data_IF_927548107457
#
_entry.id   IF_927548107457
#
_cell.length_a   1.000
_cell.length_b   1.000
_cell.length_c   1.000
_cell.angle_alpha   90.00
_cell.angle_beta   90.00
_cell.angle_gamma   90.00
#
_symmetry.space_group_name_H-M   'P 1'
#
loop_
_entity.id
_entity.type
_entity.pdbx_description
1 polymer ?
#
# COMPACT_ATOMS: atom_id res chain seq x y z
N UNK A 1 -28.48 80.95 -9.69
CA UNK A 1 -27.12 81.02 -9.22
C UNK A 1 -26.15 79.97 -9.36
N UNK A 2 -24.41 80.30 -10.24
CA UNK A 2 -23.64 79.32 -10.25
C UNK A 2 -23.02 79.42 -8.96
N UNK A 3 -22.42 77.57 -8.58
CA UNK A 3 -20.83 77.73 -8.20
C UNK A 3 -21.37 75.81 -8.00
N UNK A 4 -20.20 75.06 -8.91
CA UNK A 4 -18.41 74.62 -8.29
C UNK A 4 -18.68 73.32 -8.28
N UNK A 5 -17.78 72.33 -9.17
CA UNK A 5 -17.44 71.56 -9.23
C UNK A 5 -16.16 71.22 -7.95
N UNK A 6 -16.22 70.26 -7.59
CA UNK A 6 -14.44 69.63 -7.08
C UNK A 6 -13.99 68.51 -8.17
N UNK A 7 -13.13 68.85 -8.62
CA UNK A 7 -11.92 67.37 -9.16
C UNK A 7 -11.47 67.40 -8.16
N UNK A 8 -11.42 66.55 -7.93
CA UNK A 8 -10.51 65.15 -7.43
C UNK A 8 -10.92 64.15 -6.28
N UNK A 9 -10.34 62.98 -7.41
CA UNK A 9 -10.54 61.54 -6.62
C UNK A 9 -9.49 60.68 -7.70
N UNK A 10 -9.52 60.51 -8.86
CA UNK A 10 -9.18 59.81 -9.85
C UNK A 10 -7.43 59.73 -9.80
N UNK A 11 -6.76 60.52 -9.28
CA UNK A 11 -5.31 59.86 -9.32
C UNK A 11 -5.10 59.07 -8.57
N UNK A 12 -5.43 58.56 -6.90
CA UNK A 12 -4.94 57.64 -5.85
C UNK A 12 -5.32 56.52 -6.49
N UNK A 13 -6.59 55.80 -6.88
CA UNK A 13 -6.61 54.56 -7.10
C UNK A 13 -5.69 54.07 -8.47
N UNK A 14 -5.48 54.76 -9.50
CA UNK A 14 -4.45 54.47 -10.12
C UNK A 14 -3.16 53.99 -9.99
N UNK A 15 -2.83 54.98 -8.64
CA UNK A 15 -1.64 55.22 -8.31
C UNK A 15 -1.67 53.56 -7.53
N UNK A 16 -2.17 53.50 -6.46
CA UNK A 16 -2.31 52.15 -5.76
C UNK A 16 -2.57 50.95 -6.33
N UNK A 17 -2.99 50.58 -8.01
CA UNK A 17 -3.45 49.66 -8.40
C UNK A 17 -2.14 48.99 -9.35
N UNK A 18 -1.70 50.52 -9.71
CA UNK A 18 0.11 50.50 -10.35
C UNK A 18 1.00 50.00 -9.13
N UNK A 19 0.87 50.20 -7.96
CA UNK A 19 1.75 49.83 -7.12
C UNK A 19 1.32 48.58 -6.79
N UNK A 20 0.27 47.73 -6.87
CA UNK A 20 -0.02 46.46 -6.16
C UNK A 20 0.70 45.54 -7.35
N UNK A 21 0.37 46.04 -8.92
CA UNK A 21 0.55 45.23 -9.67
C UNK A 21 2.27 45.07 -9.82
N UNK A 22 3.04 46.45 -9.35
CA UNK A 22 4.55 46.71 -9.19
C UNK A 22 4.50 45.89 -8.35
N UNK A 23 4.20 45.42 -7.25
CA UNK A 23 4.98 44.45 -5.75
C UNK A 23 4.46 43.07 -6.03
N UNK A 24 3.42 42.81 -7.31
CA UNK A 24 3.19 41.30 -7.36
C UNK A 24 4.13 41.16 -8.20
N UNK A 25 4.46 41.72 -8.88
CA UNK A 25 5.09 41.58 -10.18
C UNK A 25 6.80 41.25 -9.97
N UNK A 26 7.12 42.29 -8.99
CA UNK A 26 8.30 41.70 -7.89
C UNK A 26 8.70 41.14 -7.03
N UNK A 27 7.63 40.89 -6.59
CA UNK A 27 7.47 39.51 -5.54
C UNK A 27 7.57 38.10 -6.74
N UNK A 28 6.81 38.38 -7.98
CA UNK A 28 6.80 37.06 -9.02
C UNK A 28 7.80 37.10 -9.36
N UNK A 29 8.63 37.78 -9.89
CA UNK A 29 10.27 37.67 -10.34
C UNK A 29 11.12 37.32 -8.86
N UNK A 30 11.01 37.81 -7.46
CA UNK A 30 11.31 37.43 -6.73
C UNK A 30 11.24 35.90 -6.47
N UNK A 31 10.49 35.30 -6.34
CA UNK A 31 9.74 33.73 -6.52
C UNK A 31 10.11 33.23 -7.68
N UNK A 32 10.43 33.63 -9.01
CA UNK A 32 11.13 33.38 -10.04
C UNK A 32 12.59 33.03 -10.15
N UNK A 33 13.16 34.48 -9.09
CA UNK A 33 14.37 34.72 -8.93
C UNK A 33 15.10 33.50 -7.57
N UNK A 34 13.97 33.23 -7.08
CA UNK A 34 14.94 32.22 -6.02
C UNK A 34 14.53 30.19 -6.56
N UNK A 35 13.31 30.25 -7.74
CA UNK A 35 13.46 29.04 -8.55
C UNK A 35 14.75 29.28 -9.50
N UNK A 36 15.39 30.48 -9.96
CA UNK A 36 15.93 30.11 -11.09
C UNK A 36 17.49 30.44 -10.20
N UNK A 37 17.82 30.35 -8.43
CA UNK A 37 19.00 30.46 -8.22
C UNK A 37 19.82 28.98 -8.21
N UNK A 38 18.35 27.75 -8.16
CA UNK A 38 19.09 26.56 -8.91
C UNK A 38 19.82 26.18 -10.21
N UNK A 39 19.59 27.13 -10.81
CA UNK A 39 20.36 27.09 -12.15
C UNK A 39 21.21 27.53 -13.03
N UNK A 40 22.75 26.43 -12.64
CA UNK A 40 23.28 26.15 -13.35
C UNK A 40 24.84 26.69 -12.36
N UNK A 41 25.18 25.62 -11.48
CA UNK A 41 26.83 25.20 -11.55
C UNK A 41 26.68 24.32 -12.22
N UNK A 42 28.06 24.11 -12.99
CA UNK A 42 28.02 23.29 -14.41
C UNK A 42 27.52 21.34 -13.95
N UNK A 43 26.50 21.76 -14.15
CA UNK A 43 25.96 20.44 -14.52
C UNK A 43 26.90 19.25 -15.30
N UNK A 44 27.18 18.87 -14.40
CA UNK A 44 28.19 17.46 -15.25
C UNK A 44 27.18 16.45 -15.77
N UNK A 45 27.20 16.35 -16.81
CA UNK A 45 26.66 15.61 -17.98
C UNK A 45 26.07 13.99 -17.72
N UNK A 46 27.19 13.67 -16.97
CA UNK A 46 27.61 12.35 -16.40
C UNK A 46 27.01 12.21 -14.95
N UNK A 47 26.62 12.57 -14.12
CA UNK A 47 26.12 12.86 -12.75
C UNK A 47 24.74 13.27 -12.74
N UNK A 48 23.95 12.73 -11.89
CA UNK A 48 22.80 12.62 -11.82
C UNK A 48 22.66 13.47 -10.62
N UNK A 49 23.65 13.63 -9.17
CA UNK A 49 23.69 14.01 -8.23
C UNK A 49 25.31 14.52 -7.79
N UNK A 50 25.56 15.71 -8.27
CA UNK A 50 27.14 16.40 -8.01
C UNK A 50 27.06 17.34 -6.48
N UNK A 51 27.62 16.90 -5.67
CA UNK A 51 27.62 17.29 -4.38
C UNK A 51 28.76 16.86 -3.78
N UNK A 52 29.31 18.32 -2.94
CA UNK A 52 30.70 17.80 -2.11
C UNK A 52 30.92 16.46 -1.42
N UNK A 53 29.94 15.88 -0.86
CA UNK A 53 29.63 14.83 -0.14
C UNK A 53 28.70 13.65 -0.47
N UNK A 54 28.56 13.98 -2.04
CA UNK A 54 27.87 12.36 -3.03
C UNK A 54 27.91 12.75 -4.12
N UNK A 55 28.27 11.97 -4.91
CA UNK A 55 28.24 12.13 -6.71
C UNK A 55 28.00 10.76 -6.99
N UNK A 56 26.64 11.01 -7.57
CA UNK A 56 25.69 9.50 -8.09
C UNK A 56 25.77 10.02 -9.57
N UNK A 57 26.33 9.04 -10.13
CA UNK A 57 26.25 8.83 -11.85
C UNK A 57 25.07 8.76 -12.81
N UNK A 58 24.70 9.34 -13.26
CA UNK A 58 23.67 9.34 -14.22
C UNK A 58 23.91 7.95 -15.43
N UNK A 59 23.18 6.73 -15.02
CA UNK A 59 23.39 5.96 -16.17
C UNK A 59 22.45 5.57 -17.19
N UNK A 60 22.60 5.12 -18.40
CA UNK A 60 21.43 5.40 -18.83
C UNK A 60 20.90 4.19 -19.06
N UNK A 61 19.46 4.15 -18.58
CA UNK A 61 18.34 2.90 -18.28
C UNK A 61 18.63 1.75 -19.48
N UNK A 62 19.10 2.34 -20.63
CA UNK A 62 18.86 1.68 -22.42
C UNK A 62 20.26 1.63 -22.59
N UNK A 63 21.38 1.55 -21.75
CA UNK A 63 23.11 0.90 -22.54
C UNK A 63 23.05 -0.17 -22.75
N UNK A 64 23.43 -0.21 -23.74
CA UNK A 64 23.84 -1.87 -24.47
C UNK A 64 24.53 -2.58 -23.90
N UNK A 65 25.70 -2.35 -23.11
CA UNK A 65 26.20 -3.54 -21.63
C UNK A 65 24.97 -3.93 -21.25
N UNK A 66 24.09 -3.66 -21.18
CA UNK A 66 22.68 -4.60 -20.51
C UNK A 66 21.42 -5.26 -21.17
N UNK A 67 21.89 -5.20 -22.50
CA UNK A 67 20.71 -5.39 -23.23
C UNK A 67 20.87 -7.10 -23.41
N UNK A 68 21.27 -7.86 -22.97
CA UNK A 68 21.56 -9.24 -22.86
C UNK A 68 20.79 -9.49 -20.99
N UNK A 69 20.70 -8.62 -20.65
CA UNK A 69 19.64 -8.81 -18.86
C UNK A 69 18.28 -8.20 -19.41
N UNK A 70 18.01 -7.74 -20.33
CA UNK A 70 16.52 -7.28 -20.73
C UNK A 70 15.70 -8.24 -21.10
N UNK A 71 14.96 -8.93 -20.50
CA UNK A 71 14.30 -9.95 -20.34
C UNK A 71 12.79 -8.96 -21.09
N UNK A 72 12.01 -9.83 -21.98
CA UNK A 72 10.68 -9.28 -21.80
C UNK A 72 9.52 -10.23 -21.43
N UNK A 73 8.89 -9.98 -20.23
CA UNK A 73 7.53 -10.13 -19.86
C UNK A 73 6.89 -10.68 -20.67
N UNK A 74 5.76 -11.72 -20.35
CA UNK A 74 4.82 -11.66 -21.07
C UNK A 74 3.87 -11.45 -20.13
N UNK A 75 2.55 -10.78 -20.90
CA UNK A 75 1.57 -10.68 -19.93
C UNK A 75 1.02 -12.26 -18.93
N UNK A 76 1.00 -11.69 -17.59
CA UNK A 76 -0.18 -12.64 -17.31
C UNK A 76 -1.75 -12.62 -17.34
N UNK A 77 -2.06 -14.24 -18.10
CA UNK A 77 -3.36 -14.52 -17.85
C UNK A 77 -3.51 -15.08 -17.02
N UNK A 78 -4.87 -15.26 -16.16
CA UNK A 78 -5.62 -15.51 -15.51
C UNK A 78 -6.93 -16.04 -15.84
N UNK A 79 -7.13 -16.77 -17.09
CA UNK A 79 -8.02 -17.41 -17.91
C UNK A 79 -8.50 -19.10 -17.14
N UNK A 80 -7.31 -19.30 -16.98
CA UNK A 80 -7.14 -21.00 -16.32
C UNK A 80 -8.79 -21.12 -15.86
N UNK A 81 -9.35 -20.68 -14.66
CA UNK A 81 -10.02 -21.18 -13.74
C UNK A 81 -11.09 -19.84 -13.75
N UNK A 82 -12.43 -19.45 -13.24
CA UNK A 82 -13.42 -18.96 -13.23
C UNK A 82 -13.82 -18.78 -11.66
N UNK A 83 -14.22 -17.15 -10.83
CA UNK A 83 -14.75 -16.79 -10.35
C UNK A 83 -15.96 -17.57 -10.39
N UNK A 84 -16.44 -18.32 -9.55
CA UNK A 84 -17.67 -18.78 -9.19
C UNK A 84 -18.53 -17.77 -8.19
N UNK A 85 -17.73 -16.97 -7.31
CA UNK A 85 -17.84 -16.32 -6.15
C UNK A 85 -17.47 -14.90 -6.22
N UNK A 86 -17.76 -14.18 -5.73
CA UNK A 86 -17.20 -12.59 -6.08
C UNK A 86 -18.11 -11.54 -4.77
N UNK A 87 -17.08 -10.81 -4.48
CA UNK A 87 -17.84 -10.08 -3.12
C UNK A 87 -18.32 -8.50 -3.58
N UNK A 88 -19.18 -7.78 -3.14
CA UNK A 88 -19.44 -6.33 -3.54
C UNK A 88 -19.55 -5.46 -2.28
N UNK A 89 -19.23 -4.94 -1.65
CA UNK A 89 -18.98 -4.27 0.02
C UNK A 89 -18.81 -5.80 0.97
N UNK A 90 -19.48 -5.94 1.70
CA UNK A 90 -19.53 -6.84 2.24
C UNK A 90 -20.22 -8.56 2.46
N UNK A 91 -20.65 -8.02 1.33
CA UNK A 91 -21.74 -8.67 0.65
C UNK A 91 -20.84 -10.26 -0.12
N UNK A 92 -20.98 -11.12 0.08
CA UNK A 92 -20.92 -12.10 -1.18
C UNK A 92 -21.89 -12.38 -1.83
N UNK A 93 -21.54 -12.75 -3.40
CA UNK A 93 -22.44 -13.23 -3.89
C UNK A 93 -21.76 -14.40 -4.52
N UNK A 94 -23.12 -15.23 -5.37
CA UNK A 94 -22.88 -16.97 -5.69
C UNK A 94 -23.47 -16.54 -7.05
N UNK A 95 -22.63 -16.60 -8.25
CA UNK A 95 -22.40 -16.20 -9.58
C UNK A 95 -23.29 -17.60 -10.10
N UNK A 96 -24.71 -17.70 -9.78
CA UNK A 96 -25.34 -19.25 -10.30
C UNK A 96 -25.43 -19.11 -11.73
N UNK A 97 -25.49 -18.27 -13.07
CA UNK A 97 -25.22 -18.18 -14.10
C UNK A 97 -23.64 -19.28 -14.53
N UNK A 98 -22.91 -18.59 -13.49
CA UNK A 98 -21.50 -19.11 -13.92
C UNK A 98 -21.76 -20.50 -13.25
N UNK A 99 -22.02 -21.04 -12.14
CA UNK A 99 -22.00 -22.40 -11.45
C UNK A 99 -22.66 -23.14 -12.36
N UNK A 100 -24.00 -22.99 -12.91
CA UNK A 100 -24.24 -24.30 -13.95
C UNK A 100 -23.69 -24.58 -14.68
N UNK A 101 -22.92 -23.36 -16.03
CA UNK A 101 -22.08 -23.55 -16.87
C UNK A 101 -20.89 -24.45 -16.50
N UNK A 102 -20.01 -24.13 -15.06
CA UNK A 102 -18.45 -24.32 -14.71
C UNK A 102 -18.32 -25.89 -14.10
N UNK A 103 -19.45 -25.69 -12.70
CA UNK A 103 -19.87 -26.59 -11.66
C UNK A 103 -21.13 -26.97 -11.41
N UNK A 104 -22.06 -27.70 -12.21
CA UNK A 104 -23.51 -28.05 -12.18
C UNK A 104 -23.38 -28.82 -11.06
N UNK A 105 -22.71 -29.38 -10.63
CA UNK A 105 -22.82 -30.07 -9.10
C UNK A 105 -22.76 -29.27 -8.09
N UNK A 106 -22.63 -28.04 -8.17
CA UNK A 106 -22.46 -27.60 -6.78
C UNK A 106 -23.76 -27.02 -6.12
N UNK A 107 -24.36 -27.39 -5.26
CA UNK A 107 -25.31 -26.91 -4.49
C UNK A 107 -25.25 -26.35 -3.52
N UNK A 108 -24.30 -26.05 -2.24
CA UNK A 108 -24.60 -25.18 -1.46
C UNK A 108 -23.14 -24.49 -1.06
N UNK A 109 -23.14 -23.63 -0.11
CA UNK A 109 -21.60 -23.31 -0.12
C UNK A 109 -21.84 -23.16 1.79
N UNK A 110 -20.16 -23.02 2.60
CA UNK A 110 -20.25 -22.50 3.80
C UNK A 110 -18.90 -21.98 4.20
N UNK A 111 -18.76 -21.13 4.76
CA UNK A 111 -17.60 -20.21 5.05
C UNK A 111 -17.14 -20.39 6.40
N UNK A 112 -15.94 -20.52 6.29
CA UNK A 112 -15.35 -20.49 8.11
C UNK A 112 -14.61 -19.09 8.00
N UNK A 113 -14.61 -18.58 9.35
CA UNK A 113 -13.51 -16.99 9.19
C UNK A 113 -12.04 -17.79 9.47
N UNK A 114 -11.34 -17.01 8.84
CA UNK A 114 -9.66 -17.04 8.66
C UNK A 114 -9.18 -16.13 10.29
N UNK A 115 -8.87 -16.67 10.97
CA UNK A 115 -8.86 -16.08 12.47
C UNK A 115 -7.33 -16.29 12.79
N UNK A 116 -6.83 -15.04 13.33
CA UNK A 116 -5.38 -15.09 13.90
C UNK A 116 -5.60 -15.33 15.40
N UNK A 117 -4.55 -16.77 16.08
CA UNK A 117 -5.04 -16.18 17.45
C UNK A 117 -4.04 -15.59 17.89
N UNK A 118 -4.09 -15.16 19.65
CA UNK A 118 -3.82 -14.24 20.19
C UNK A 118 -2.14 -14.98 20.71
N UNK A 119 -0.73 -13.82 20.57
CA UNK A 119 0.46 -14.20 21.74
C UNK A 119 0.99 -15.30 20.61
N UNK A 120 0.66 -15.70 19.84
CA UNK A 120 1.72 -16.50 18.78
C UNK A 120 2.68 -16.34 18.84
N UNK A 121 3.45 -16.86 19.89
CA UNK A 121 5.20 -16.76 20.21
C UNK A 121 6.12 -17.36 19.21
N UNK A 122 5.51 -18.41 18.20
CA UNK A 122 6.22 -19.53 17.55
C UNK A 122 5.52 -18.97 15.70
N UNK A 123 6.55 -19.29 14.34
CA UNK A 123 5.55 -19.09 13.13
C UNK A 123 4.39 -20.34 13.17
N UNK A 124 4.66 -21.03 13.99
CA UNK A 124 3.57 -22.39 13.47
C UNK A 124 1.84 -22.70 13.21
N UNK A 125 1.36 -21.50 13.93
CA UNK A 125 0.07 -21.43 13.76
C UNK A 125 -0.61 -19.98 13.76
N UNK A 126 0.00 -19.21 12.51
CA UNK A 126 -0.60 -18.03 12.28
C UNK A 126 -2.39 -17.60 11.91
N UNK A 127 -3.10 -18.57 11.60
CA UNK A 127 -4.25 -18.98 11.31
C UNK A 127 -4.87 -20.06 11.74
N UNK A 128 -5.80 -20.07 12.28
CA UNK A 128 -7.03 -21.13 12.00
C UNK A 128 -8.61 -20.91 11.86
N UNK A 129 -8.67 -21.69 11.08
CA UNK A 129 -10.65 -21.55 10.50
C UNK A 129 -11.50 -21.59 11.66
N UNK A 130 -12.28 -20.66 11.85
CA UNK A 130 -13.04 -20.78 13.13
C UNK A 130 -14.73 -20.09 12.85
N UNK A 131 -15.62 -20.30 13.47
CA UNK A 131 -17.12 -20.49 13.15
C UNK A 131 -17.64 -20.59 11.93
N UNK A 132 -17.32 -21.79 11.82
CA UNK A 132 -18.13 -22.09 10.61
C UNK A 132 -20.05 -21.68 9.99
N UNK A 133 -20.33 -20.93 8.98
CA UNK A 133 -21.13 -20.76 8.73
C UNK A 133 -22.48 -21.82 8.46
N UNK A 134 -23.90 -21.85 9.02
CA UNK A 134 -24.67 -22.81 8.38
C UNK A 134 -24.65 -22.50 6.47
N UNK A 135 -24.93 -23.73 5.80
CA UNK A 135 -24.99 -24.13 4.67
C UNK A 135 -25.66 -22.76 4.07
N UNK A 136 -25.54 -22.17 2.72
CA UNK A 136 -26.00 -21.41 2.08
C UNK A 136 -25.91 -21.51 0.37
N UNK A 137 -26.94 -20.92 -0.16
CA UNK A 137 -27.22 -20.82 -1.55
C UNK A 137 -27.58 -19.27 -1.52
N UNK A 138 -27.68 -18.68 -1.26
CA UNK A 138 -27.86 -17.08 -1.66
C UNK A 138 -27.07 -15.96 -0.82
N UNK A 139 -26.82 -15.12 -1.61
CA UNK A 139 -26.29 -14.16 -0.86
C UNK A 139 -25.90 -14.17 0.58
N UNK A 140 -24.12 -13.29 0.96
CA UNK A 140 -24.09 -13.22 2.51
C UNK A 140 -23.40 -12.35 3.06
N UNK A 141 -24.04 -12.03 3.71
CA UNK A 141 -23.39 -10.59 4.57
C UNK A 141 -22.76 -11.12 5.58
N UNK A 142 -20.85 -10.39 5.21
CA UNK A 142 -19.75 -10.90 5.92
C UNK A 142 -19.82 -9.94 6.99
N UNK A 143 -19.92 -10.32 8.05
CA UNK A 143 -18.94 -9.42 9.42
C UNK A 143 -17.60 -9.59 9.49
N UNK A 144 -16.86 -10.58 9.23
CA UNK A 144 -15.61 -10.76 9.37
C UNK A 144 -14.67 -10.43 8.48
N UNK A 145 -13.07 -9.99 8.89
CA UNK A 145 -12.42 -9.70 7.92
C UNK A 145 -12.10 -10.26 6.75
N UNK A 146 -11.63 -12.00 7.47
CA UNK A 146 -10.80 -12.62 6.43
C UNK A 146 -12.32 -14.18 6.51
N UNK A 147 -12.56 -14.83 5.35
CA UNK A 147 -13.39 -16.02 5.05
C UNK A 147 -12.70 -16.99 4.24
N UNK A 148 -12.83 -17.96 4.42
CA UNK A 148 -12.17 -18.97 3.55
C UNK A 148 -13.94 -19.80 2.79
N UNK A 149 -14.53 -19.60 1.97
CA UNK A 149 -15.58 -20.17 1.45
C UNK A 149 -15.56 -21.81 0.54
N UNK A 150 -16.09 -22.33 1.05
CA UNK A 150 -16.01 -23.78 0.52
C UNK A 150 -17.44 -23.67 0.15
N UNK A 151 -17.33 -24.59 -1.40
CA UNK A 151 -18.77 -25.08 -1.98
C UNK A 151 -18.70 -26.61 -2.08
N UNK A 152 -19.91 -27.64 -2.19
CA UNK A 152 -20.58 -28.71 -2.08
C UNK A 152 -21.44 -29.33 -3.08
N UNK A 153 -21.28 -30.27 -3.27
CA UNK A 153 -22.23 -31.24 -4.12
C UNK A 153 -23.52 -31.68 -3.08
N UNK A 154 -24.27 -32.80 -3.86
CA UNK A 154 -25.49 -33.43 -3.01
C UNK A 154 -24.88 -34.88 -2.13
N UNK A 155 -23.25 -34.96 -2.47
CA UNK A 155 -22.23 -35.90 -1.80
C UNK A 155 -21.59 -35.52 -0.36
N UNK A 156 -21.55 -34.17 -0.33
CA UNK A 156 -21.22 -33.37 0.40
C UNK A 156 -19.77 -33.29 0.01
N UNK A 157 -19.24 -33.44 -0.99
CA UNK A 157 -17.68 -33.32 -1.50
C UNK A 157 -17.35 -31.85 -1.60
N UNK A 158 -16.29 -31.50 -1.72
CA UNK A 158 -15.58 -29.92 -1.59
C UNK A 158 -15.33 -29.88 -3.31
N UNK A 159 -16.21 -29.04 -4.22
CA UNK A 159 -16.08 -28.87 -5.58
C UNK A 159 -15.78 -27.50 -5.92
N UNK A 160 -15.87 -26.45 -4.90
CA UNK A 160 -15.31 -25.41 -5.31
C UNK A 160 -14.59 -24.63 -4.03
N UNK A 161 -13.38 -23.94 -3.91
CA UNK A 161 -13.11 -23.13 -2.63
C UNK A 161 -12.58 -22.15 -3.17
N UNK A 162 -12.42 -20.98 -2.47
CA UNK A 162 -11.89 -19.36 -2.08
C UNK A 162 -11.94 -18.63 -0.97
N UNK A 163 -11.01 -17.87 -0.97
CA UNK A 163 -10.98 -16.84 0.18
C UNK A 163 -11.38 -15.63 -0.14
N UNK A 164 -11.98 -14.80 0.52
CA UNK A 164 -12.29 -13.34 0.28
C UNK A 164 -11.88 -12.57 1.64
N UNK A 165 -11.27 -11.26 1.54
CA UNK A 165 -10.61 -10.26 2.68
C UNK A 165 -11.79 -9.17 2.65
N UNK A 166 -12.41 -8.53 3.36
CA UNK A 166 -13.40 -7.18 3.71
C UNK A 166 -13.14 -6.47 4.87
N UNK A 167 -13.04 -4.94 4.47
CA UNK A 167 -12.63 -3.94 5.82
C UNK A 167 -13.34 -3.80 6.69
N UNK A 168 -13.98 -4.14 7.52
CA UNK A 168 -14.85 -3.42 9.07
C UNK A 168 -14.61 -2.36 9.73
N UNK A 169 -15.17 -1.98 10.48
CA UNK A 169 -14.84 -1.12 11.09
C UNK A 169 -14.50 -1.98 12.72
N UNK A 170 -13.29 -1.79 13.47
CA UNK A 170 -12.57 -2.53 14.43
C UNK A 170 -13.11 -1.68 15.77
N UNK A 171 -14.19 -1.99 16.96
CA UNK A 171 -14.56 -1.15 17.79
C UNK A 171 -13.29 -0.56 18.70
N UNK A 172 -12.02 -0.96 18.79
CA UNK A 172 -10.57 -1.23 19.90
C UNK A 172 -10.42 0.05 19.19
N UNK A 173 -10.29 -0.10 17.67
CA UNK A 173 -9.30 1.19 16.92
C UNK A 173 -10.38 2.62 16.72
N UNK A 174 -11.51 2.57 16.65
CA UNK A 174 -12.54 3.67 16.56
C UNK A 174 -12.22 4.39 17.86
N UNK A 175 -12.37 3.29 18.69
CA UNK A 175 -12.47 4.08 20.36
C UNK A 175 -10.91 4.79 20.58
N UNK A 176 -9.60 3.87 19.74
CA UNK A 176 -8.72 4.91 20.12
C UNK A 176 -8.30 6.14 19.11
N UNK A 177 -8.75 5.85 17.82
CA UNK A 177 -8.94 7.09 17.11
C UNK A 177 -9.72 8.15 17.50
N UNK A 178 -11.17 7.61 18.17
CA UNK A 178 -11.71 9.45 18.67
C UNK A 178 -11.17 9.71 19.56
N UNK A 179 -11.21 8.67 20.76
CA UNK A 179 -10.07 9.52 22.22
C UNK A 179 -8.83 10.29 21.73
N UNK A 180 -8.06 10.13 20.05
CA UNK A 180 -6.81 11.02 19.92
C UNK A 180 -7.47 12.17 19.16
N UNK A 181 -8.73 12.23 18.39
CA UNK A 181 -9.43 13.24 17.61
C UNK A 181 -10.05 14.33 18.34
N UNK A 182 -10.15 13.84 19.96
CA UNK A 182 -10.64 15.02 21.04
C UNK A 182 -9.59 15.55 21.60
N UNK A 183 -8.49 15.02 21.28
CA UNK A 183 -6.79 15.72 21.89
C UNK A 183 -6.54 16.52 20.79
N UNK A 184 -6.82 16.85 19.75
CA UNK A 184 -5.87 17.36 18.63
C UNK A 184 -6.28 18.41 18.51
N UNK A 185 -4.99 19.37 19.10
CA UNK A 185 -5.64 20.36 18.12
C UNK A 185 -5.93 20.90 16.90
N UNK A 186 -6.95 21.53 16.09
CA UNK A 186 -7.24 22.01 14.57
C UNK A 186 -6.37 22.82 13.87
N UNK A 187 -5.38 22.88 14.64
CA UNK A 187 -4.12 23.76 13.79
C UNK A 187 -2.60 22.61 12.97
N UNK A 188 -3.08 21.75 13.36
CA UNK A 188 -2.07 20.41 12.03
C UNK A 188 -2.57 20.21 11.08
N UNK A 189 -1.81 20.60 9.65
CA UNK A 189 -2.92 19.72 8.66
C UNK A 189 -1.98 18.69 8.98
N UNK A 190 -3.49 17.88 8.93
CA UNK A 190 -3.05 16.10 9.12
C UNK A 190 -3.52 15.31 7.57
N UNK A 191 -2.77 14.31 7.31
CA UNK A 191 -3.01 13.89 6.00
C UNK A 191 -2.79 12.50 5.92
N UNK A 192 -3.57 11.57 5.27
CA UNK A 192 -3.58 10.10 5.43
C UNK A 192 -2.00 10.07 4.49
N UNK A 193 -1.63 8.59 4.52
CA UNK A 193 -0.25 8.13 4.21
C UNK A 193 -0.56 6.82 3.38
N UNK A 194 -0.09 6.70 2.24
CA UNK A 194 -0.21 5.80 1.82
C UNK A 194 1.45 5.36 1.37
N UNK A 195 2.56 4.05 1.86
CA UNK A 195 3.24 3.94 1.38
C UNK A 195 3.49 2.11 0.61
N UNK A 196 3.75 2.32 -0.81
CA UNK A 196 3.74 1.06 -1.53
C UNK A 196 5.58 1.00 -1.67
N UNK A 197 5.86 -0.41 -1.33
CA UNK A 197 7.15 -0.35 -1.75
C UNK A 197 6.92 -1.68 -2.78
N UNK A 198 7.94 -1.53 -3.53
CA UNK A 198 7.96 -2.45 -4.95
C UNK A 198 9.25 -3.23 -4.72
N UNK A 199 9.55 -4.54 -4.30
CA UNK A 199 11.10 -4.97 -4.09
C UNK A 199 11.53 -5.15 -5.18
N UNK A 200 13.14 -5.26 -5.01
CA UNK A 200 13.88 -5.21 -6.43
C UNK A 200 13.51 -4.60 -7.36
N UNK A 201 13.46 -3.71 -7.32
CA UNK A 201 12.69 -2.41 -8.42
C UNK A 201 14.04 -1.48 -8.50
N UNK A 202 14.92 -1.25 -9.19
CA UNK A 202 15.52 0.06 -9.14
C UNK A 202 15.32 0.90 -9.94
N UNK A 203 14.94 2.46 -9.79
CA UNK A 203 14.73 3.49 -10.70
C UNK A 203 14.96 3.16 -12.47
N UNK A 204 16.35 2.55 -12.77
CA UNK A 204 16.59 1.94 -14.18
C UNK A 204 15.65 1.26 -14.27
N UNK A 205 15.14 0.04 -13.85
CA UNK A 205 14.63 -1.19 -14.01
C UNK A 205 13.01 0.04 -14.04
N UNK A 206 12.51 0.67 -13.17
CA UNK A 206 11.11 1.21 -13.31
C UNK A 206 11.01 1.85 -14.51
N UNK A 207 12.22 2.72 -15.13
CA UNK A 207 11.84 3.08 -16.37
C UNK A 207 11.40 2.50 -17.48
N UNK A 208 12.25 1.30 -17.32
CA UNK A 208 12.22 0.00 -18.68
C UNK A 208 10.86 -0.30 -18.23
N UNK A 209 10.55 -1.18 -17.32
CA UNK A 209 9.47 -2.01 -16.85
C UNK A 209 8.14 -1.24 -16.30
N UNK A 210 7.95 -0.46 -16.18
CA UNK A 210 6.73 0.52 -15.46
C UNK A 210 6.59 1.90 -15.75
N UNK A 211 6.86 1.79 -17.30
CA UNK A 211 6.24 3.29 -17.56
C UNK A 211 5.25 3.68 -17.63
N UNK A 212 4.16 3.01 -17.63
CA UNK A 212 2.90 3.60 -17.14
C UNK A 212 2.51 3.95 -15.72
N UNK A 213 3.06 3.48 -14.93
CA UNK A 213 3.21 3.65 -13.24
C UNK A 213 3.77 5.03 -13.57
N UNK A 214 5.15 4.82 -14.18
CA UNK A 214 5.61 5.77 -13.62
C UNK A 214 5.22 7.31 -14.59
N UNK A 215 4.82 7.24 -15.51
CA UNK A 215 4.51 8.70 -16.07
C UNK A 215 3.23 9.29 -15.66
N UNK A 216 1.99 8.16 -15.23
CA UNK A 216 1.00 8.21 -13.87
C UNK A 216 1.80 9.33 -13.23
N UNK A 217 2.37 8.58 -12.08
CA UNK A 217 3.06 9.61 -10.72
C UNK A 217 3.97 11.02 -11.40
N UNK A 218 4.76 10.99 -12.11
CA UNK A 218 4.99 11.82 -12.79
C UNK A 218 4.08 13.24 -13.16
N UNK A 219 3.40 12.79 -13.82
CA UNK A 219 2.59 13.83 -15.17
C UNK A 219 0.98 14.17 -14.53
N UNK A 220 0.42 13.03 -13.86
CA UNK A 220 -0.76 12.91 -13.21
C UNK A 220 -0.93 13.21 -11.21
N UNK A 221 0.05 12.87 -11.12
CA UNK A 221 -0.19 13.08 -9.43
C UNK A 221 1.18 13.93 -8.91
N UNK A 222 1.90 14.75 -10.19
CA UNK A 222 2.93 15.65 -9.68
C UNK A 222 3.83 15.28 -8.99
N UNK A 223 3.64 13.96 -9.09
CA UNK A 223 4.94 13.54 -7.94
C UNK A 223 6.28 13.42 -8.14
N UNK A 224 7.24 13.83 -6.83
CA UNK A 224 8.28 14.74 -7.06
C UNK A 224 9.49 13.13 -6.98
N UNK A 225 10.29 12.82 -7.76
CA UNK A 225 11.71 11.89 -7.83
C UNK A 225 13.00 12.66 -6.96
N UNK A 226 12.84 11.50 -5.85
CA UNK A 226 14.11 12.03 -4.93
C UNK A 226 15.36 11.00 -5.36
N UNK A 227 16.26 11.68 -6.36
CA UNK A 227 17.07 10.99 -7.44
C UNK A 227 18.05 10.75 -6.51
N UNK A 228 18.73 12.05 -5.27
CA UNK A 228 19.74 11.19 -4.39
C UNK A 228 19.13 10.00 -3.30
N UNK A 229 17.93 9.61 -2.97
CA UNK A 229 17.46 8.80 -2.02
C UNK A 229 17.94 7.32 -2.34
N UNK A 230 18.81 6.40 -1.76
CA UNK A 230 19.28 4.87 -1.94
C UNK A 230 19.21 4.22 -1.27
N UNK A 231 19.14 2.80 -1.35
CA UNK A 231 19.39 1.89 -0.51
C UNK A 231 20.45 2.14 0.53
N UNK A 232 19.96 1.67 1.57
CA UNK A 232 20.93 1.44 3.09
C UNK A 232 22.26 -0.03 2.83
N UNK A 233 21.26 -0.73 2.31
CA UNK A 233 22.10 -2.38 2.42
C UNK A 233 21.77 -2.93 0.90
N UNK A 234 22.04 -4.25 0.80
CA UNK A 234 22.02 -5.08 -0.49
C UNK A 234 20.44 -5.72 0.07
N UNK A 235 19.60 -6.04 1.28
CA UNK A 235 18.85 -7.12 1.58
C UNK A 235 17.59 -6.14 2.09
N UNK A 236 16.21 -6.26 1.84
CA UNK A 236 15.20 -5.84 2.18
C UNK A 236 15.13 -5.56 3.31
N UNK A 237 15.65 -6.52 4.48
CA UNK A 237 15.26 -5.93 5.79
C UNK A 237 16.21 -4.82 6.44
N UNK A 238 17.48 -4.82 6.26
CA UNK A 238 18.53 -4.13 6.10
C UNK A 238 17.93 -2.62 5.81
N UNK A 239 17.18 -2.32 4.78
CA UNK A 239 16.33 -1.09 4.45
C UNK A 239 15.51 -0.59 4.78
N UNK A 240 14.18 -1.66 5.03
CA UNK A 240 13.02 -1.63 5.69
C UNK A 240 13.07 -1.21 7.33
N UNK A 241 13.75 -1.80 7.75
CA UNK A 241 14.48 -1.10 9.36
C UNK A 241 14.51 0.05 9.49
N UNK A 242 15.55 0.75 9.06
CA UNK A 242 15.61 2.26 8.87
C UNK A 242 14.69 2.66 8.29
N UNK A 243 14.13 3.06 7.75
CA UNK A 243 13.00 3.17 6.79
C UNK A 243 11.63 3.59 7.79
N UNK A 244 11.52 2.54 8.82
CA UNK A 244 10.39 2.18 9.54
C UNK A 244 10.93 2.40 11.02
N UNK A 245 11.90 2.49 11.34
CA UNK A 245 12.29 2.83 13.03
C UNK A 245 13.09 4.04 13.25
N UNK A 246 13.62 4.73 11.94
CA UNK A 246 14.58 5.43 12.02
C UNK A 246 16.27 5.58 12.77
N UNK A 247 16.22 4.08 12.19
CA UNK A 247 17.07 3.52 12.66
C UNK A 247 18.12 2.11 12.02
N UNK A 248 19.48 2.49 12.04
CA UNK A 248 19.86 1.14 11.39
C UNK A 248 19.83 -0.13 12.20
N UNK A 249 19.58 -1.30 11.58
CA UNK A 249 19.84 -2.47 12.53
C UNK A 249 20.64 -2.74 13.56
N UNK A 250 22.05 -2.46 13.53
CA UNK A 250 23.01 -2.48 14.46
C UNK A 250 22.90 -1.35 16.03
N UNK A 251 21.81 -0.59 15.60
CA UNK A 251 21.48 0.82 16.38
C UNK A 251 19.88 0.19 17.55
N UNK A 252 20.01 -1.05 17.07
CA UNK A 252 18.36 -1.76 17.35
C UNK A 252 19.13 -2.84 18.17
N UNK A 253 18.26 -3.15 19.67
CA UNK A 253 19.01 -4.28 20.60
C UNK A 253 18.31 -5.29 19.51
N UNK A 254 18.56 -5.86 18.57
CA UNK A 254 18.51 -7.04 17.86
C UNK A 254 19.93 -7.43 16.97
N UNK A 255 19.84 -8.54 16.88
CA UNK A 255 21.00 -9.52 15.74
C UNK A 255 20.77 -10.62 15.84
N UNK A 256 21.49 -11.30 14.51
CA UNK A 256 20.95 -12.50 13.93
C UNK A 256 20.73 -13.62 14.79
N UNK A 257 21.60 -13.47 16.29
CA UNK A 257 21.16 -14.85 17.38
C UNK A 257 19.56 -14.29 18.18
N UNK A 258 19.14 -13.59 17.59
CA UNK A 258 17.48 -13.03 18.09
C UNK A 258 16.46 -13.25 16.79
N UNK A 259 17.16 -14.32 16.24
CA UNK A 259 15.77 -14.90 15.06
C UNK A 259 14.74 -15.35 15.65
N UNK A 260 14.86 -16.00 16.51
CA UNK A 260 13.45 -16.27 17.85
C UNK A 260 12.88 -15.37 18.56
N UNK A 261 13.33 -14.40 18.92
CA UNK A 261 12.82 -12.78 19.19
C UNK A 261 11.94 -12.02 18.23
N UNK A 262 10.40 -11.71 18.76
CA UNK A 262 9.59 -10.62 18.29
C UNK A 262 10.35 -9.47 18.22
N UNK A 263 9.52 -8.59 17.37
CA UNK A 263 9.54 -7.24 16.81
C UNK A 263 8.86 -6.36 17.60
N UNK A 264 8.38 -6.69 18.68
CA UNK A 264 6.97 -6.19 19.75
C UNK A 264 7.63 -4.95 20.06
N UNK A 265 8.69 -5.49 20.58
CA UNK A 265 9.24 -3.91 21.62
C UNK A 265 9.67 -2.99 20.30
N UNK A 266 9.60 -3.31 19.34
CA UNK A 266 10.34 -1.73 18.57
C UNK A 266 9.88 -0.93 18.08
N UNK A 267 9.80 0.51 18.31
CA UNK A 267 8.73 1.34 17.88
C UNK A 267 8.95 1.67 16.38
N UNK A 268 7.82 1.07 15.27
CA UNK A 268 8.32 1.38 14.03
C UNK A 268 7.09 2.46 13.83
N UNK A 269 7.27 2.88 12.71
CA UNK A 269 6.40 4.31 12.08
C UNK A 269 5.01 3.70 12.09
N UNK A 270 4.76 2.55 12.24
CA UNK A 270 2.60 2.42 12.34
C UNK A 270 2.53 2.06 13.74
N UNK A 271 3.93 2.33 14.95
CA UNK A 271 3.18 2.06 15.89
C UNK A 271 2.79 4.25 16.19
N UNK A 272 3.87 4.78 16.33
CA UNK A 272 3.59 5.78 16.15
C UNK A 272 2.55 6.69 15.31
N UNK A 273 1.87 5.96 14.47
CA UNK A 273 0.90 6.89 13.59
C UNK A 273 -0.22 5.88 14.08
N UNK A 274 -0.49 4.69 15.00
CA UNK A 274 -1.23 4.40 16.03
C UNK A 274 -1.59 5.06 16.91
N UNK A 275 -0.68 5.29 17.78
CA UNK A 275 -0.77 6.68 19.31
C UNK A 275 -1.39 7.78 18.82
N UNK A 276 -0.94 8.27 17.19
CA UNK A 276 -1.46 9.54 16.81
C UNK A 276 -3.02 9.32 16.22
N UNK A 277 -3.39 8.23 16.48
CA UNK A 277 -4.90 7.96 16.69
C UNK A 277 -5.43 7.67 15.13
N UNK A 278 -4.29 7.25 14.31
CA UNK A 278 -4.49 6.88 12.70
C UNK A 278 -5.22 5.25 12.60
N UNK A 279 -5.74 4.78 11.79
CA UNK A 279 -6.07 3.55 11.62
C UNK A 279 -4.71 3.01 10.70
N UNK A 280 -4.33 1.96 11.45
CA UNK A 280 -3.17 0.79 10.22
C UNK A 280 -3.36 0.04 9.72
N UNK A 281 -3.01 -0.16 8.91
CA UNK A 281 -3.10 -1.09 7.74
C UNK A 281 -1.10 -1.70 7.31
N UNK A 282 -1.16 -3.00 7.28
CA UNK A 282 0.28 -3.05 6.96
C UNK A 282 0.44 -4.07 5.99
N UNK A 283 0.84 -4.72 5.22
CA UNK A 283 0.12 -5.60 3.89
C UNK A 283 1.13 -6.11 3.37
N UNK A 284 1.77 -7.42 2.53
CA UNK A 284 2.42 -7.87 1.92
C UNK A 284 2.06 -8.99 1.05
N UNK A 285 2.10 -9.25 0.06
CA UNK A 285 1.88 -10.38 -0.92
C UNK A 285 2.38 -11.81 -0.77
N UNK A 286 3.74 -11.51 -0.38
CA UNK A 286 4.39 -13.01 -0.46
C UNK A 286 4.34 -13.37 1.59
N UNK A 287 3.53 -14.04 2.09
CA UNK A 287 3.65 -14.49 3.28
C UNK A 287 4.39 -15.17 4.15
N UNK A 288 4.94 -15.86 3.05
CA UNK A 288 6.41 -16.69 3.83
C UNK A 288 7.78 -15.73 3.87
N UNK A 289 7.85 -15.15 2.59
CA UNK A 289 8.80 -14.18 2.17
C UNK A 289 8.88 -13.12 3.21
N UNK A 290 7.95 -12.38 3.77
CA UNK A 290 7.37 -11.33 4.14
C UNK A 290 9.03 -11.09 5.09
N UNK A 291 9.23 -9.61 5.32
CA UNK A 291 10.23 -9.08 5.89
C UNK A 291 11.21 -9.00 7.06
N UNK A 292 9.66 -9.40 7.80
CA UNK A 292 9.83 -9.70 9.66
C UNK A 292 9.84 -11.26 9.67
N UNK A 293 8.88 -11.62 8.99
CA UNK A 293 8.67 -13.36 9.20
C UNK A 293 9.70 -14.64 8.42
N UNK A 294 10.66 -13.60 7.43
CA UNK A 294 11.42 -14.47 6.48
C UNK A 294 12.45 -14.74 7.63
N UNK A 295 12.87 -15.83 7.85
CA UNK A 295 13.99 -16.75 9.57
C UNK A 295 13.85 -15.93 10.53
N UNK A 296 12.74 -14.91 10.95
CA UNK A 296 12.45 -14.16 12.09
C UNK A 296 11.23 -14.63 12.34
N UNK A 297 10.63 -14.35 14.23
CA UNK A 297 9.92 -14.82 14.93
C UNK A 297 8.62 -13.61 14.36
N UNK A 298 8.84 -12.39 13.81
CA UNK A 298 8.13 -11.94 12.87
C UNK A 298 7.60 -10.93 14.74
N UNK A 299 6.44 -10.92 14.74
CA UNK A 299 5.55 -10.61 16.01
C UNK A 299 4.55 -11.12 16.53
N UNK A 300 4.41 -11.09 17.64
CA UNK A 300 3.41 -11.72 18.45
C UNK A 300 1.93 -11.77 18.52
N UNK A 301 2.16 -10.20 17.91
CA UNK A 301 0.36 -9.62 18.10
C UNK A 301 0.71 -8.97 16.22
N UNK A 302 -0.59 -8.58 15.90
CA UNK A 302 -0.57 -8.02 14.72
C UNK A 302 -0.02 -6.82 15.04
N UNK A 303 0.89 -6.26 13.93
CA UNK A 303 1.76 -4.96 14.06
C UNK A 303 0.87 -4.13 13.61
N UNK A 304 0.03 -3.88 12.71
CA UNK A 304 -0.79 -2.94 12.68
C UNK A 304 -2.43 -3.26 13.04
N UNK A 305 -3.62 -2.17 12.81
CA UNK A 305 -5.14 -2.46 12.77
C UNK A 305 -5.77 -3.40 12.30
N UNK A 306 -4.79 -3.49 10.97
CA UNK A 306 -5.09 -4.38 9.91
C UNK A 306 -4.23 -4.76 9.03
N UNK A 307 -4.18 -6.09 9.00
CA UNK A 307 -2.93 -7.15 8.63
C UNK A 307 -3.41 -8.36 7.91
N UNK A 308 -2.94 -8.62 7.05
CA UNK A 308 -3.39 -9.28 5.81
C UNK A 308 -2.77 -10.79 5.79
N UNK A 309 -1.10 -10.75 6.45
CA UNK A 309 -0.61 -12.21 6.25
C UNK A 309 -1.19 -13.19 6.67
N UNK A 310 -2.41 -13.68 7.82
CA UNK A 310 -2.98 -14.72 8.15
C UNK A 310 -4.25 -15.19 7.04
N UNK A 311 -4.50 -13.87 6.36
CA UNK A 311 -4.83 -14.37 4.86
C UNK A 311 -4.44 -15.00 3.72
N UNK A 312 -3.41 -14.01 4.03
CA UNK A 312 -2.38 -14.89 2.35
C UNK A 312 -1.56 -15.92 2.90
N UNK A 313 -1.13 -16.28 4.06
CA UNK A 313 -1.27 -18.30 4.42
C UNK A 313 -2.13 -18.70 3.93
N UNK A 314 -3.71 -18.49 4.63
CA UNK A 314 -4.75 -19.61 4.38
C UNK A 314 -4.90 -19.86 3.07
N UNK A 315 -5.01 -18.64 1.81
CA UNK A 315 -4.75 -18.90 0.68
C UNK A 315 -3.62 -19.62 0.43
N UNK A 316 -2.51 -19.88 0.29
CA UNK A 316 -1.28 -20.65 0.25
C UNK A 316 -1.51 -22.43 0.75
N UNK A 317 -2.14 -22.30 1.68
CA UNK A 317 -3.25 -23.88 1.90
C UNK A 317 -3.78 -24.34 1.27
N UNK A 318 -4.37 -23.12 0.49
CA UNK A 318 -5.36 -23.80 -0.72
C UNK A 318 -4.75 -23.92 -1.99
N UNK A 319 -3.98 -24.60 -1.77
CA UNK A 319 -3.14 -25.32 -3.59
C UNK A 319 -4.26 -25.61 -4.38
N UNK A 320 -5.58 -26.11 -4.51
CA UNK A 320 -6.27 -26.27 -5.75
C UNK A 320 -7.06 -25.06 -6.07
N UNK A 321 -6.84 -24.01 -5.55
CA UNK A 321 -7.05 -22.33 -6.25
C UNK A 321 -6.01 -21.98 -7.06
N UNK A 322 -4.85 -22.21 -6.90
CA UNK A 322 -3.39 -21.61 -7.35
C UNK A 322 -3.32 -22.10 -8.82
N UNK A 323 -2.97 -21.35 -9.77
CA UNK A 323 -2.90 -21.38 -11.36
C UNK A 323 -1.65 -20.61 -11.71
N UNK A 324 -1.32 -20.76 -12.89
CA UNK A 324 -0.23 -20.21 -13.75
C UNK A 324 0.71 -19.55 -12.82
N UNK A 325 1.58 -21.37 -12.54
CA UNK A 325 2.86 -20.41 -12.06
C UNK A 325 2.76 -20.19 -10.69
N UNK A 326 1.35 -20.18 -9.78
CA UNK A 326 1.59 -20.42 -8.31
C UNK A 326 0.99 -18.15 -8.69
N UNK A 327 1.26 -17.76 -10.02
CA UNK A 327 0.52 -16.28 -9.76
C UNK A 327 -0.71 -15.65 -10.20
N UNK A 328 -1.60 -16.84 -10.20
CA UNK A 328 -2.98 -16.67 -10.58
C UNK A 328 -3.85 -17.50 -9.15
N UNK A 329 -4.54 -16.72 -8.73
CA UNK A 329 -5.44 -17.33 -7.45
C UNK A 329 -7.31 -17.44 -8.48
N UNK A 330 -7.59 -19.04 -8.72
CA UNK A 330 -8.82 -18.57 -9.81
C UNK A 330 -8.73 -18.01 -11.09
N UNK A 331 -9.56 -16.63 -11.48
CA UNK A 331 -9.02 -16.00 -12.46
C UNK A 331 -8.57 -14.56 -12.37
N UNK A 332 -7.89 -14.32 -11.15
CA UNK A 332 -7.14 -13.15 -10.73
C UNK A 332 -6.04 -13.45 -10.39
N UNK A 333 -4.83 -12.61 -11.00
CA UNK A 333 -3.30 -12.10 -10.02
C UNK A 333 -3.31 -12.22 -8.57
N UNK A 334 -2.78 -12.82 -8.44
CA UNK A 334 -2.78 -12.80 -6.48
C UNK A 334 -2.46 -11.21 -5.90
N UNK A 335 -1.29 -10.36 -7.11
CA UNK A 335 -1.39 -9.28 -6.77
C UNK A 335 -2.63 -8.15 -6.48
N UNK A 336 -3.66 -8.73 -7.76
CA UNK A 336 -4.74 -8.07 -7.59
C UNK A 336 -5.33 -8.23 -6.12
N UNK A 337 -5.59 -9.30 -6.05
CA UNK A 337 -6.29 -9.95 -4.65
C UNK A 337 -5.86 -8.86 -3.11
N UNK A 338 -4.48 -8.86 -2.99
CA UNK A 338 -3.90 -7.87 -1.87
C UNK A 338 -3.66 -6.89 -2.23
N UNK A 339 -3.81 -6.04 -3.73
CA UNK A 339 -4.16 -4.57 -3.85
C UNK A 339 -5.70 -4.52 -3.55
N UNK A 340 -6.50 -5.19 -3.79
CA UNK A 340 -8.14 -5.10 -3.46
C UNK A 340 -7.91 -5.05 -1.83
N UNK A 341 -7.47 -5.29 -0.76
CA UNK A 341 -7.60 -5.53 0.32
C UNK A 341 -7.25 -3.90 0.58
N UNK A 342 -5.95 -3.39 -0.27
CA UNK A 342 -5.81 -2.36 0.12
C UNK A 342 -6.64 -0.99 -0.42
N UNK A 343 -7.29 -1.21 -1.04
CA UNK A 343 -8.45 -0.23 -2.19
C UNK A 343 -9.70 -0.16 -1.22
N UNK A 344 -10.25 -1.26 -0.54
CA UNK A 344 -11.16 -1.53 -0.21
C UNK A 344 -10.92 -0.36 1.51
N UNK A 345 -9.54 -0.77 1.59
CA UNK A 345 -9.18 -0.04 3.19
C UNK A 345 -9.03 1.38 2.77
N UNK A 346 -8.40 1.83 1.74
CA UNK A 346 -8.44 3.34 1.66
C UNK A 346 -9.71 3.83 1.11
N UNK A 347 -10.69 3.52 0.69
CA UNK A 347 -12.14 3.76 0.48
C UNK A 347 -13.01 3.90 1.60
N UNK A 348 -12.47 2.78 2.51
CA UNK A 348 -13.65 2.45 3.45
C UNK A 348 -13.19 3.92 4.51
N UNK A 349 -11.86 3.93 4.99
CA UNK A 349 -10.99 5.10 5.73
C UNK A 349 -11.10 6.55 5.22
N UNK A 350 -11.49 6.67 3.33
CA UNK A 350 -11.12 7.84 2.67
C UNK A 350 -11.32 9.41 3.20
N UNK A 351 -12.01 9.32 4.50
CA UNK A 351 -12.47 10.71 5.40
C UNK A 351 -11.93 10.58 6.90
N UNK A 352 -11.00 9.52 6.83
CA UNK A 352 -10.37 9.20 8.68
C UNK A 352 -8.73 9.00 8.24
N UNK A 353 -8.22 9.27 9.48
CA UNK A 353 -7.14 9.55 9.16
C UNK A 353 -6.26 8.04 9.04
N UNK A 354 -5.23 7.51 7.70
CA UNK A 354 -4.94 6.36 7.85
C UNK A 354 -3.59 6.10 7.29
N UNK A 355 -2.77 5.83 8.28
CA UNK A 355 -1.11 5.08 7.92
C UNK A 355 -1.12 3.76 7.19
N UNK A 356 -0.77 3.61 6.00
CA UNK A 356 -0.75 2.14 5.59
C UNK A 356 0.57 2.04 4.62
N UNK A 357 1.18 1.09 5.04
CA UNK A 357 2.59 0.34 3.88
C UNK A 357 2.29 -0.94 3.80
N UNK A 358 2.01 -0.60 2.13
CA UNK A 358 2.23 -2.17 1.39
C UNK A 358 3.23 -2.32 1.12
N UNK A 359 4.16 -3.69 1.05
CA UNK A 359 5.07 -4.22 0.32
C UNK A 359 4.75 -5.40 -0.71
N UNK A 360 5.17 -5.07 -1.82
CA UNK A 360 5.60 -6.18 -3.13
C UNK A 360 6.64 -7.03 -3.35
N UNK A 361 6.58 -8.04 -2.69
CA UNK A 361 7.78 -8.92 -2.88
C UNK A 361 7.86 -9.51 -4.09
N UNK A 362 7.04 -9.76 -4.52
CA UNK A 362 6.87 -10.66 -5.66
C UNK A 362 7.80 -10.25 -7.15
#
# INVERSE_FOLDING_TARGET
MKAIFPKRRTIILTGIASIFLITMYTEFQGSMKNIALFKSQNVNRFLLIDTAGCKIPKLDPFDSSIYWYMGSASELKCEVKKDLLYTKNNVLFINWPLVKYYVPSLRYCKYDVIWRPANVETHNNYFQYINESQPFTTNQTISDEFIRVRCFNDRNEIVYRNAFSFVHLKRNVEKRCRENELKQTKDKTILNILMIGVDSVSRNNMIRYMPKTRNYLLQKMSALEFLGYNKVADNTFLNIVPMTTGKFVHELPWNASLVNVTFDKYDFIWNKFSRKGYRTLYSEDSPYGQIFDYQKAGFSKPQADYFDRPFSLAMEEMTDIWNSDHHCIHARPETDIVLEYTRQFIEKFRKSLFFHLHSLLD
#
